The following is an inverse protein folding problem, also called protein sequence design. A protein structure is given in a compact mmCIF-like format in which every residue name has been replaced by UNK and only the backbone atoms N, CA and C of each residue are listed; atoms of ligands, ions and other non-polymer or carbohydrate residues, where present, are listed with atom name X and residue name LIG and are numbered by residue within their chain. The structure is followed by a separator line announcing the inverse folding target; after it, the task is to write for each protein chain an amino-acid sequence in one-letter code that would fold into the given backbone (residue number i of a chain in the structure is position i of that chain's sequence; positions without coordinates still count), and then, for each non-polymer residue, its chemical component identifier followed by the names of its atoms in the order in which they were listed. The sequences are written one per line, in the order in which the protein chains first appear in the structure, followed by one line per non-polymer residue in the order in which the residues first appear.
data_IF_916743232871
#
_entry.id   IF_916743232871
#
_cell.length_a   1.000
_cell.length_b   1.000
_cell.length_c   1.000
_cell.angle_alpha   90.00
_cell.angle_beta   90.00
_cell.angle_gamma   90.00
#
_symmetry.space_group_name_H-M   'P 1'
#
loop_
_entity.id
_entity.type
_entity.pdbx_description
1 polymer ?
#
# COMPACT_ATOMS: atom_id res chain seq x y z
N UNK A 1 -8.95 -1.04 19.09
CA UNK A 1 -8.82 -2.29 18.30
C UNK A 1 -8.12 -1.12 17.06
N UNK A 2 -6.61 -1.34 16.87
CA UNK A 2 -5.92 -0.77 15.96
C UNK A 2 -6.20 -1.40 14.70
N UNK A 3 -5.89 -0.90 13.33
CA UNK A 3 -5.56 -1.85 11.94
C UNK A 3 -4.60 -0.97 11.32
N UNK A 4 -3.98 -1.91 10.19
CA UNK A 4 -2.83 -1.05 10.00
C UNK A 4 -3.04 -0.15 8.43
N UNK A 5 -2.26 0.91 7.75
CA UNK A 5 -2.26 1.71 7.30
C UNK A 5 -3.14 1.25 5.55
N UNK A 6 -2.45 -0.06 5.42
CA UNK A 6 -3.20 -0.65 4.05
C UNK A 6 -4.52 -0.95 3.97
N UNK A 7 -5.05 -1.41 5.74
CA UNK A 7 -6.71 -1.88 5.82
C UNK A 7 -7.44 -0.79 5.87
N UNK A 8 -6.62 0.23 6.32
CA UNK A 8 -7.09 1.44 6.50
C UNK A 8 -7.39 2.20 5.28
N UNK A 9 -6.47 2.34 5.04
CA UNK A 9 -6.43 2.60 3.06
C UNK A 9 -7.66 2.20 2.07
N UNK A 10 -8.00 0.53 2.21
CA UNK A 10 -8.99 -0.11 1.79
C UNK A 10 -10.46 0.43 2.40
N UNK A 11 -10.62 0.60 3.68
CA UNK A 11 -11.79 0.91 4.15
C UNK A 11 -11.97 2.29 3.39
N UNK A 12 -11.07 3.28 3.59
CA UNK A 12 -11.44 4.72 2.75
C UNK A 12 -11.69 4.88 1.16
N UNK A 13 -10.97 3.97 0.41
CA UNK A 13 -11.23 3.62 -0.81
C UNK A 13 -12.86 3.57 -1.32
N UNK A 14 -13.35 2.40 -0.58
CA UNK A 14 -14.67 1.72 -0.29
C UNK A 14 -15.40 2.65 -0.02
N UNK A 15 -14.70 3.86 0.43
CA UNK A 15 -16.09 4.93 0.92
C UNK A 15 -16.10 6.34 0.00
N UNK A 16 -15.06 5.95 -0.88
CA UNK A 16 -15.19 7.02 -2.31
C UNK A 16 -14.02 8.10 -2.02
N UNK A 17 -13.26 7.73 -0.58
CA UNK A 17 -12.07 8.83 -0.19
C UNK A 17 -10.79 8.64 -0.83
N UNK A 18 -9.85 9.95 -1.42
CA UNK A 18 -8.69 9.53 -2.48
C UNK A 18 -7.95 8.93 -1.15
N UNK A 19 -7.41 8.02 -1.68
CA UNK A 19 -5.94 7.67 -1.16
C UNK A 19 -5.10 6.83 -2.00
N UNK A 20 -3.80 7.29 -1.71
CA UNK A 20 -2.54 6.44 -2.68
C UNK A 20 -2.94 4.82 -2.85
N UNK A 21 -2.38 4.67 -4.21
CA UNK A 21 -2.08 3.48 -4.64
C UNK A 21 -1.23 2.55 -4.11
N UNK A 22 -1.09 1.63 -3.52
CA UNK A 22 -0.10 0.61 -2.94
C UNK A 22 -0.87 -0.90 -3.18
N UNK A 23 0.41 -1.31 -2.51
CA UNK A 23 0.59 -2.94 -2.40
C UNK A 23 0.99 -3.56 -1.64
N UNK A 24 0.54 -4.64 -0.61
CA UNK A 24 0.54 -5.14 0.60
C UNK A 24 2.00 -6.18 0.47
N UNK A 25 2.89 -6.01 1.08
CA UNK A 25 3.85 -7.09 0.96
C UNK A 25 4.00 -7.98 1.94
N UNK A 26 4.09 -9.02 1.42
CA UNK A 26 4.29 -10.17 2.85
C UNK A 26 5.94 -10.34 3.16
N UNK A 27 6.88 -10.40 1.21
CA UNK A 27 7.95 -10.98 1.76
C UNK A 27 8.94 -9.57 0.98
N UNK A 28 10.18 -9.58 1.10
CA UNK A 28 10.90 -8.35 1.06
C UNK A 28 11.26 -8.83 -0.28
N UNK A 29 11.10 -9.99 -0.86
CA UNK A 29 11.97 -10.19 -1.84
C UNK A 29 10.60 -9.12 -3.25
N UNK A 30 9.88 -9.51 -2.86
CA UNK A 30 8.32 -9.27 -3.62
C UNK A 30 8.45 -8.13 -3.60
N UNK A 31 8.60 -6.96 -3.01
CA UNK A 31 8.91 -6.06 -3.09
C UNK A 31 9.29 -4.64 -4.06
N UNK A 32 10.01 -5.21 -4.94
CA UNK A 32 10.21 -4.83 -6.07
C UNK A 32 9.82 -4.71 -7.18
N UNK A 33 8.98 -5.68 -7.22
CA UNK A 33 7.81 -6.10 -8.32
C UNK A 33 6.73 -6.00 -7.91
N UNK A 34 6.54 -5.66 -6.57
CA UNK A 34 4.75 -4.77 -6.33
C UNK A 34 4.94 -3.22 -6.60
N UNK A 35 6.63 -2.60 -6.20
CA UNK A 35 6.43 -0.98 -6.66
C UNK A 35 6.65 -0.96 -7.68
N UNK A 36 7.33 -2.00 -9.33
CA UNK A 36 7.34 -1.68 -10.66
C UNK A 36 6.09 -1.57 -11.48
N UNK A 37 5.29 -2.58 -10.45
CA UNK A 37 3.56 -2.79 -11.19
C UNK A 37 2.81 -1.29 -10.63
N UNK A 38 3.57 -0.38 -10.02
CA UNK A 38 2.83 0.94 -9.30
C UNK A 38 3.06 2.06 -10.64
N UNK A 39 2.56 2.85 -11.21
CA UNK A 39 3.00 4.16 -11.97
C UNK A 39 4.24 5.00 -10.86
N UNK A 40 4.92 5.90 -11.78
CA UNK A 40 5.54 6.93 -11.14
C UNK A 40 7.11 6.82 -10.92
N UNK A 41 7.76 7.79 -10.67
CA UNK A 41 9.52 7.60 -10.85
C UNK A 41 9.95 7.08 -9.59
N UNK A 42 8.44 7.00 -8.43
CA UNK A 42 9.19 7.02 -7.11
C UNK A 42 7.87 6.55 -6.54
N UNK A 43 8.84 5.50 -5.39
CA UNK A 43 7.89 4.97 -4.34
C UNK A 43 7.88 4.86 -2.97
N UNK A 44 7.06 4.88 -1.87
CA UNK A 44 6.94 4.87 -0.40
C UNK A 44 6.90 2.78 -0.21
N UNK A 45 8.09 2.62 0.79
CA UNK A 45 7.84 1.68 1.23
C UNK A 45 7.93 1.85 2.67
N UNK A 46 7.00 0.90 3.18
CA UNK A 46 6.34 1.27 4.63
C UNK A 46 6.19 -0.03 5.14
N UNK A 47 6.90 0.00 6.37
CA UNK A 47 6.52 -1.30 7.64
C UNK A 47 5.23 -0.53 7.97
N UNK A 48 4.76 -2.22 8.29
CA UNK A 48 2.64 -2.09 8.72
C UNK A 48 3.17 -2.46 10.17
N UNK A 49 3.13 -1.53 10.94
CA UNK A 49 2.69 -1.56 12.23
C UNK A 49 1.13 -1.46 12.61
#
# INVERSE_FOLDING_TARGET
MNIHEYQAKAQLRDCGAPVADGRVVLRAEDAKTAAGALDGPLWVVKAQI
#
